data_IF_979109838719
#
_entry.id   IF_979109838719
#
_cell.length_a   1.000
_cell.length_b   1.000
_cell.length_c   1.000
_cell.angle_alpha   90.00
_cell.angle_beta   90.00
_cell.angle_gamma   90.00
#
_symmetry.space_group_name_H-M   'P 1'
#
loop_
_entity.id
_entity.type
_entity.pdbx_description
1 polymer ?
#
# COMPACT_ATOMS: atom_id res chain seq x y z
N UNK A 1 -21.90 16.36 13.57
CA UNK A 1 -22.39 17.23 12.59
C UNK A 1 -22.64 17.24 11.30
N UNK A 2 -23.82 17.25 10.11
CA UNK A 2 -24.02 16.18 9.21
C UNK A 2 -24.22 17.73 8.41
N UNK A 3 -22.98 17.59 7.26
CA UNK A 3 -22.88 19.09 6.77
C UNK A 3 -23.68 18.67 5.31
N UNK A 4 -24.24 19.60 4.71
CA UNK A 4 -25.14 19.23 3.45
C UNK A 4 -24.78 20.18 2.08
N UNK A 5 -25.36 19.74 1.13
CA UNK A 5 -24.64 20.28 -0.24
C UNK A 5 -25.29 21.50 -0.44
N UNK A 6 -24.20 22.92 -0.58
CA UNK A 6 -23.84 24.17 -0.31
C UNK A 6 -24.03 24.78 0.82
N UNK A 7 -23.85 23.90 1.74
CA UNK A 7 -23.62 24.37 3.29
C UNK A 7 -21.93 25.41 3.47
N UNK A 8 -22.47 26.62 4.23
CA UNK A 8 -21.27 27.64 4.34
C UNK A 8 -20.79 27.35 5.53
N UNK A 9 -19.65 27.12 5.79
CA UNK A 9 -18.85 27.75 7.10
C UNK A 9 -18.15 28.75 7.02
N UNK A 10 -18.39 29.51 7.98
CA UNK A 10 -17.31 30.72 8.16
C UNK A 10 -16.48 30.44 9.13
N UNK A 11 -14.89 31.26 8.58
CA UNK A 11 -13.95 30.94 9.26
C UNK A 11 -13.28 32.41 9.31
N UNK A 12 -13.07 33.09 10.22
CA UNK A 12 -13.21 34.73 10.25
C UNK A 12 -13.30 35.15 8.70
N UNK A 13 -12.41 35.56 7.37
CA UNK A 13 -12.23 36.36 6.24
C UNK A 13 -13.27 35.38 5.29
N UNK A 14 -13.13 33.62 5.70
CA UNK A 14 -13.09 33.06 4.18
C UNK A 14 -14.20 31.84 4.51
N UNK A 15 -14.60 31.54 3.61
CA UNK A 15 -15.63 31.14 3.84
C UNK A 15 -15.73 29.69 3.04
N UNK A 16 -16.17 28.39 3.86
CA UNK A 16 -15.37 27.02 2.93
C UNK A 16 -16.84 26.29 2.88
N UNK A 17 -16.96 26.40 1.76
CA UNK A 17 -18.46 25.54 0.84
C UNK A 17 -18.78 24.28 0.93
N UNK A 18 -18.85 23.32 0.87
CA UNK A 18 -19.58 22.26 1.23
C UNK A 18 -20.24 21.77 -0.59
N UNK A 19 -19.15 20.91 -1.57
CA UNK A 19 -20.20 20.36 -2.21
C UNK A 19 -20.15 18.80 -2.24
N UNK A 20 -21.56 18.39 -2.14
CA UNK A 20 -21.58 16.96 -2.25
C UNK A 20 -21.01 16.25 -3.68
N UNK A 21 -20.32 15.46 -3.25
CA UNK A 21 -19.61 15.09 -4.79
C UNK A 21 -19.16 13.28 -4.85
N UNK A 22 -20.13 12.71 -4.74
CA UNK A 22 -20.39 10.78 -4.85
C UNK A 22 -19.50 10.71 -5.97
N UNK A 23 -19.01 10.01 -6.08
CA UNK A 23 -17.93 8.61 -6.91
C UNK A 23 -17.12 8.13 -6.46
N UNK A 24 -16.14 8.99 -5.33
CA UNK A 24 -15.64 7.48 -5.01
C UNK A 24 -16.16 7.12 -3.67
N UNK A 25 -16.89 7.72 -2.52
CA UNK A 25 -17.87 6.76 -2.01
C UNK A 25 -19.13 7.95 -2.17
N UNK A 26 -19.79 7.57 -1.53
CA UNK A 26 -21.45 7.66 -1.73
C UNK A 26 -21.58 9.06 -1.06
N UNK A 27 -21.00 9.81 0.29
CA UNK A 27 -21.11 10.45 0.75
C UNK A 27 -19.48 11.68 0.73
N UNK A 28 -18.91 11.10 -0.58
CA UNK A 28 -17.90 12.07 -0.53
C UNK A 28 -18.21 13.73 -0.80
N UNK A 29 -17.06 14.71 -0.20
CA UNK A 29 -17.34 16.05 -0.63
C UNK A 29 -16.25 16.75 -0.90
N UNK A 30 -16.19 17.67 -2.00
CA UNK A 30 -15.36 18.47 -2.08
C UNK A 30 -15.58 19.89 -1.10
N UNK A 31 -14.21 20.23 -0.39
CA UNK A 31 -14.48 22.01 -0.15
C UNK A 31 -14.16 22.92 -0.69
N UNK A 32 -15.16 23.98 -1.08
CA UNK A 32 -14.65 25.30 -1.80
C UNK A 32 -14.06 26.24 -0.90
N UNK A 33 -12.94 26.79 -1.23
CA UNK A 33 -12.41 27.72 -0.44
C UNK A 33 -13.05 29.11 -0.98
N UNK A 34 -13.75 30.02 -0.42
CA UNK A 34 -13.98 31.02 -0.88
C UNK A 34 -13.13 32.90 -0.34
N UNK A 35 -12.79 33.59 -0.80
CA UNK A 35 -12.26 34.73 0.02
C UNK A 35 -13.69 35.70 0.43
N UNK A 36 -13.18 36.75 1.07
CA UNK A 36 -13.49 37.75 1.12
C UNK A 36 -14.68 38.66 0.40
N UNK A 37 -14.13 38.86 -0.75
CA UNK A 37 -15.04 38.85 -2.06
C UNK A 37 -15.52 38.25 -2.64
N UNK A 38 -16.03 37.00 -2.22
CA UNK A 38 -16.77 36.38 -2.94
C UNK A 38 -16.23 35.28 -4.05
N UNK A 39 -14.87 35.47 -4.56
CA UNK A 39 -13.92 34.39 -5.27
C UNK A 39 -13.37 33.39 -4.47
N UNK A 40 -13.73 32.46 -5.52
CA UNK A 40 -13.55 30.82 -5.33
C UNK A 40 -11.44 30.90 -5.58
N UNK A 41 -11.19 30.44 -4.63
CA UNK A 41 -9.62 30.37 -4.49
C UNK A 41 -9.20 29.24 -4.87
N UNK A 42 -9.85 27.81 -4.32
CA UNK A 42 -9.07 26.44 -4.39
C UNK A 42 -10.14 25.94 -3.91
N UNK A 43 -10.40 24.46 -4.47
CA UNK A 43 -11.16 23.37 -3.91
C UNK A 43 -10.33 21.96 -3.25
N UNK A 44 -10.71 21.88 -2.15
CA UNK A 44 -9.98 20.33 -1.67
C UNK A 44 -10.99 19.50 -2.40
N UNK A 45 -10.60 18.66 -2.93
CA UNK A 45 -11.17 17.69 -3.54
C UNK A 45 -11.54 16.36 -3.34
N UNK A 46 -11.06 15.70 -2.06
CA UNK A 46 -10.78 15.01 -1.47
C UNK A 46 -10.12 13.36 -2.35
N UNK A 47 -10.97 12.31 -2.24
CA UNK A 47 -10.57 11.65 -3.65
C UNK A 47 -11.79 11.26 -4.87
N UNK A 48 -12.31 12.75 -4.75
CA UNK A 48 -13.38 12.91 -6.64
C UNK A 48 -12.31 13.36 -7.42
N UNK A 49 -11.52 14.16 -7.63
CA UNK A 49 -10.87 14.20 -8.29
C UNK A 49 -9.37 14.44 -8.04
N UNK A 50 -8.68 13.80 -8.99
CA UNK A 50 -7.45 13.96 -8.80
C UNK A 50 -5.97 14.68 -9.85
N UNK A 51 -4.57 14.68 -9.45
CA UNK A 51 -3.85 15.52 -10.71
C UNK A 51 -3.92 14.60 -11.74
N UNK A 52 -4.37 14.89 -13.29
CA UNK A 52 -4.10 13.85 -14.09
C UNK A 52 -4.97 12.59 -14.04
N UNK A 53 -5.80 12.46 -12.73
CA UNK A 53 -6.94 10.91 -12.77
C UNK A 53 -8.09 11.51 -11.62
N UNK A 54 -8.83 10.55 -11.60
CA UNK A 54 -9.92 10.74 -10.32
C UNK A 54 -10.23 9.57 -9.99
N UNK A 55 -10.97 9.59 -8.33
CA UNK A 55 -11.05 8.47 -7.67
C UNK A 55 -11.87 7.14 -8.11
N UNK A 56 -10.97 5.70 -7.60
CA UNK A 56 -12.01 4.74 -7.90
C UNK A 56 -13.51 4.51 -7.40
N UNK A 57 -14.08 4.20 -8.33
CA UNK A 57 -15.81 3.89 -7.59
C UNK A 57 -15.99 2.40 -7.13
N UNK A 58 -15.33 1.84 -6.98
CA UNK A 58 -15.30 0.23 -6.40
C UNK A 58 -14.99 -0.16 -5.05
N UNK A 59 -14.82 1.01 -3.67
CA UNK A 59 -14.43 0.75 -2.63
C UNK A 59 -15.90 0.70 -1.82
N UNK A 60 -17.21 0.48 -2.18
CA UNK A 60 -17.74 0.17 -1.76
C UNK A 60 -18.83 -1.24 -1.78
N UNK A 61 -18.83 -1.72 -1.23
CA UNK A 61 -19.55 -3.08 -1.37
C UNK A 61 -20.94 -3.17 -0.62
N UNK A 62 -22.30 -4.04 -1.77
CA UNK A 62 -23.68 -4.08 -1.63
C UNK A 62 -24.43 -3.43 -1.29
N UNK A 63 -24.46 -1.95 -1.76
CA UNK A 63 -25.31 -0.42 -1.50
C UNK A 63 -25.64 -0.31 -3.06
N UNK A 64 -24.20 0.38 -3.48
CA UNK A 64 -23.75 0.86 -4.99
C UNK A 64 -22.90 -0.02 -5.70
N UNK A 65 -23.09 -0.32 -7.11
CA UNK A 65 -22.20 -0.88 -7.92
C UNK A 65 -21.28 -0.22 -8.40
N UNK A 66 -20.19 -0.49 -8.96
CA UNK A 66 -19.01 0.38 -9.29
C UNK A 66 -19.27 1.31 -10.88
N UNK A 67 -20.40 0.84 -10.96
CA UNK A 67 -21.13 1.67 -12.27
C UNK A 67 -22.26 3.07 -12.05
N UNK A 68 -22.61 2.55 -10.84
CA UNK A 68 -24.00 3.45 -9.74
C UNK A 68 -22.78 4.47 -9.55
N UNK A 69 -21.51 4.46 -8.74
CA UNK A 69 -20.46 5.37 -8.40
C UNK A 69 -19.71 6.17 -9.71
N UNK A 70 -19.50 5.38 -10.63
CA UNK A 70 -18.84 6.11 -11.50
C UNK A 70 -20.00 6.73 -12.50
N UNK A 71 -21.12 6.49 -12.90
CA UNK A 71 -22.43 7.49 -13.05
C UNK A 71 -22.04 8.77 -12.67
N UNK A 72 -22.34 8.53 -10.52
CA UNK A 72 -22.17 9.77 -9.82
C UNK A 72 -21.21 11.15 -10.36
N UNK A 73 -20.00 9.48 -10.34
CA UNK A 73 -18.62 10.67 -10.28
C UNK A 73 -18.80 11.20 -11.56
N UNK A 74 -18.95 11.04 -12.53
CA UNK A 74 -19.53 11.57 -14.32
C UNK A 74 -20.42 12.99 -13.46
N UNK A 75 -21.51 12.82 -13.01
CA UNK A 75 -22.47 14.29 -12.85
C UNK A 75 -21.73 15.20 -11.49
N UNK A 76 -20.81 14.88 -10.57
CA UNK A 76 -19.87 15.34 -9.69
C UNK A 76 -18.68 16.28 -10.01
N UNK A 77 -18.77 15.28 -11.61
CA UNK A 77 -17.40 16.42 -12.04
C UNK A 77 -17.68 17.34 -13.64
N UNK A 78 -18.86 17.02 -14.03
CA UNK A 78 -19.26 17.92 -14.58
C UNK A 78 -20.52 18.77 -14.16
N UNK A 79 -20.64 18.61 -13.47
CA UNK A 79 -22.31 19.90 -12.67
C UNK A 79 -21.74 20.52 -11.62
N UNK A 80 -20.76 19.82 -11.00
CA UNK A 80 -20.17 20.93 -10.07
C UNK A 80 -18.91 21.27 -10.25
N UNK A 81 -17.73 20.38 -10.36
CA UNK A 81 -16.14 20.69 -10.05
C UNK A 81 -15.92 21.70 -11.62
N UNK A 82 -16.70 21.44 -12.97
CA UNK A 82 -16.40 21.74 -13.94
C UNK A 82 -17.21 23.26 -14.26
N UNK A 83 -17.83 23.36 -13.23
CA UNK A 83 -18.42 25.05 -13.24
C UNK A 83 -17.31 25.77 -12.90
N UNK A 84 -16.40 25.24 -11.99
CA UNK A 84 -16.06 26.17 -11.19
C UNK A 84 -14.86 27.18 -12.18
N UNK A 85 -14.44 28.37 -11.96
CA UNK A 85 -13.20 29.19 -13.10
C UNK A 85 -12.11 28.36 -12.81
N UNK A 86 -11.53 28.61 -14.14
CA UNK A 86 -9.91 27.94 -14.40
C UNK A 86 -8.59 28.05 -13.19
N UNK A 87 -8.67 29.45 -12.74
CA UNK A 87 -7.58 29.85 -11.90
C UNK A 87 -8.40 29.03 -10.34
N UNK A 88 -9.13 28.24 -10.28
CA UNK A 88 -9.65 27.73 -9.14
C UNK A 88 -8.86 26.51 -8.91
N UNK A 89 -7.29 26.35 -7.95
CA UNK A 89 -7.01 25.74 -7.59
C UNK A 89 -6.87 24.03 -6.76
N UNK A 90 -6.31 23.24 -7.17
CA UNK A 90 -7.24 21.91 -6.99
C UNK A 90 -6.47 21.00 -5.94
N UNK A 91 -6.85 20.68 -4.90
CA UNK A 91 -5.74 19.79 -3.92
C UNK A 91 -6.57 18.36 -3.46
N UNK A 92 -6.04 17.65 -4.12
CA UNK A 92 -6.67 16.09 -3.95
C UNK A 92 -6.37 15.56 -2.50
N UNK A 93 -6.59 14.76 -1.87
CA UNK A 93 -6.22 13.87 -0.78
C UNK A 93 -5.19 13.16 -0.88
N UNK A 94 -4.93 12.81 -1.94
CA UNK A 94 -3.67 11.66 -2.45
C UNK A 94 -3.22 12.18 -3.92
N UNK A 95 -1.53 11.70 -3.74
CA UNK A 95 -0.89 11.76 -4.75
C UNK A 95 -0.24 10.55 -5.80
N UNK A 96 0.68 10.43 -6.42
CA UNK A 96 1.19 9.76 -6.86
C UNK A 96 1.71 8.37 -6.15
N UNK A 97 1.43 7.27 -6.88
CA UNK A 97 1.42 6.24 -5.74
C UNK A 97 0.39 5.34 -4.70
N UNK A 98 -0.28 6.48 -4.73
CA UNK A 98 -1.98 5.69 -4.27
C UNK A 98 -2.59 4.54 -5.03
N UNK A 99 -3.06 3.34 -4.38
CA UNK A 99 -4.22 2.88 -4.75
C UNK A 99 -5.63 3.48 -4.77
N UNK A 100 -5.84 4.97 -4.53
CA UNK A 100 -7.17 5.32 -4.95
C UNK A 100 -7.64 5.50 -6.36
N UNK A 101 -6.48 5.76 -7.18
CA UNK A 101 -6.61 6.19 -8.19
C UNK A 101 -5.69 5.79 -9.14
N UNK A 102 -5.89 5.17 -10.58
CA UNK A 102 -5.20 4.49 -11.53
C UNK A 102 -3.78 4.95 -11.64
N UNK A 103 -3.20 6.19 -12.27
CA UNK A 103 -2.43 6.63 -12.35
C UNK A 103 -2.25 8.28 -12.10
N UNK A 104 -2.43 8.62 -10.57
CA UNK A 104 -1.90 10.14 -10.11
C UNK A 104 -0.85 10.64 -10.13
N UNK A 105 -0.98 11.77 -10.83
CA UNK A 105 0.66 12.49 -11.25
C UNK A 105 0.75 12.72 -10.25
N UNK A 106 2.17 13.30 -10.09
CA UNK A 106 3.25 13.30 -9.23
C UNK A 106 3.17 14.78 -8.61
N UNK A 107 2.23 15.96 -9.23
CA UNK A 107 2.09 17.19 -9.08
C UNK A 107 1.39 16.84 -7.69
N UNK A 108 1.60 18.13 -6.46
CA UNK A 108 0.98 17.79 -5.07
C UNK A 108 -0.61 18.96 -5.49
N UNK A 109 -0.68 19.21 -6.26
CA UNK A 109 -1.78 20.44 -6.76
C UNK A 109 -1.72 20.85 -8.34
N UNK A 110 -2.92 21.00 -8.54
CA UNK A 110 -3.30 21.42 -10.26
C UNK A 110 -4.30 22.99 -10.36
N UNK A 111 -4.97 23.17 -11.04
CA UNK A 111 -5.85 23.86 -11.37
C UNK A 111 -7.05 23.12 -12.32
N UNK A 112 -8.66 23.61 -11.67
CA UNK A 112 -9.46 23.34 -13.13
C UNK A 112 -9.54 23.28 -14.35
N UNK A 113 -8.45 24.40 -14.58
CA UNK A 113 -8.69 24.71 -15.84
C UNK A 113 -7.51 23.64 -16.65
N UNK A 114 -6.49 23.21 -16.23
CA UNK A 114 -5.46 21.91 -16.52
C UNK A 114 -6.10 20.72 -16.29
N UNK A 115 -6.87 20.46 -15.22
CA UNK A 115 -7.21 19.73 -15.33
C UNK A 115 -8.79 19.35 -16.30
N UNK A 116 -9.62 20.38 -16.48
CA UNK A 116 -10.33 20.63 -17.89
C UNK A 116 -9.91 20.24 -18.49
N UNK A 117 -8.36 20.62 -19.24
CA UNK A 117 -7.70 20.17 -20.78
C UNK A 117 -7.08 19.02 -20.61
N UNK A 118 -6.26 18.52 -19.93
CA UNK A 118 -5.24 17.29 -19.77
C UNK A 118 -5.83 16.25 -18.84
N UNK A 119 -6.52 16.17 -18.10
CA UNK A 119 -7.28 15.35 -17.48
C UNK A 119 -8.29 14.06 -18.36
N UNK A 120 -7.57 12.89 -18.85
CA UNK A 120 -8.50 12.35 -19.32
C UNK A 120 -9.84 11.87 -19.34
N UNK A 121 -10.59 11.94 -18.44
CA UNK A 121 -11.50 11.12 -17.20
C UNK A 121 -12.70 12.37 -17.71
N UNK A 122 -12.21 14.14 -17.82
CA UNK A 122 -12.50 15.41 -17.88
C UNK A 122 -12.97 15.20 -19.50
N UNK A 123 -12.14 14.81 -20.33
CA UNK A 123 -12.77 15.38 -21.95
C UNK A 123 -13.78 14.00 -22.15
N UNK A 124 -14.05 13.14 -21.57
CA UNK A 124 -14.84 12.28 -21.81
C UNK A 124 -16.74 12.55 -21.35
N UNK A 125 -17.00 13.15 -22.90
CA UNK A 125 -18.54 13.97 -22.48
C UNK A 125 -19.50 12.88 -22.53
N UNK A 126 -19.66 11.73 -23.11
CA UNK A 126 -20.39 10.59 -23.12
C UNK A 126 -20.87 10.03 -21.80
N UNK A 127 -21.59 9.94 -21.07
CA UNK A 127 -21.37 9.32 -19.50
C UNK A 127 -21.62 7.55 -19.66
N UNK A 128 -21.64 7.35 -20.58
CA UNK A 128 -21.64 5.63 -20.71
C UNK A 128 -20.23 5.17 -20.82
N UNK A 129 -19.85 6.01 -22.08
CA UNK A 129 -18.16 5.77 -22.05
C UNK A 129 -17.34 6.23 -21.26
N UNK A 130 -17.60 7.33 -20.19
CA UNK A 130 -17.12 7.57 -19.06
C UNK A 130 -16.99 6.39 -17.97
N UNK A 131 -18.48 5.59 -17.98
CA UNK A 131 -19.05 4.51 -17.30
C UNK A 131 -17.63 3.41 -17.11
N UNK A 132 -17.72 3.02 -18.74
CA UNK A 132 -16.81 1.70 -19.18
C UNK A 132 -15.63 2.02 -18.50
N UNK A 133 -15.38 3.64 -19.34
CA UNK A 133 -13.65 3.89 -19.12
C UNK A 133 -12.93 3.48 -17.62
N UNK A 134 -13.91 4.16 -16.44
CA UNK A 134 -13.05 4.31 -15.27
C UNK A 134 -13.40 3.26 -14.79
N UNK A 135 -14.23 2.16 -15.31
CA UNK A 135 -14.82 0.72 -14.12
C UNK A 135 -13.60 0.02 -14.78
N UNK A 136 -13.36 -0.04 -16.14
CA UNK A 136 -12.18 -1.08 -16.56
C UNK A 136 -10.73 -1.02 -16.22
N UNK A 137 -10.07 -2.13 -16.22
CA UNK A 137 -8.85 -2.30 -15.31
C UNK A 137 -8.58 -2.09 -14.24
N UNK A 138 -9.37 -1.94 -13.39
CA UNK A 138 -9.27 -1.45 -11.89
C UNK A 138 -8.71 -2.93 -11.29
N UNK A 139 -7.52 -2.66 -10.40
CA UNK A 139 -6.79 -3.55 -9.30
C UNK A 139 -7.82 -4.16 -8.40
N UNK A 140 -8.24 -5.37 -8.10
CA UNK A 140 -8.61 -5.60 -6.58
C UNK A 140 -7.93 -4.46 -5.54
N UNK A 141 -8.85 -4.10 -4.85
CA UNK A 141 -8.40 -3.00 -3.73
C UNK A 141 -7.69 -3.25 -2.36
N UNK A 142 -7.08 -3.53 -1.98
CA UNK A 142 -6.28 -4.10 -0.81
C UNK A 142 -7.79 -4.46 0.40
N UNK A 143 -7.27 -5.73 1.07
CA UNK A 143 -8.59 -6.24 1.60
C UNK A 143 -8.62 -5.28 3.09
N UNK A 144 -7.46 -4.47 3.47
CA UNK A 144 -7.87 -3.54 4.83
C UNK A 144 -8.56 -2.23 4.80
N UNK A 145 -8.63 -1.89 3.42
CA UNK A 145 -9.34 -0.42 3.54
C UNK A 145 -10.71 -0.81 3.37
N UNK A 146 -11.32 -1.90 3.00
CA UNK A 146 -12.94 -2.26 4.25
C UNK A 146 -12.82 -2.41 5.59
N UNK A 147 -11.85 -2.76 6.45
CA UNK A 147 -11.72 -2.43 8.03
C UNK A 147 -11.16 -1.15 8.12
N UNK A 148 -10.58 -0.17 7.11
CA UNK A 148 -10.17 1.06 7.69
C UNK A 148 -11.85 1.96 7.20
N UNK A 149 -12.35 1.89 6.41
CA UNK A 149 -13.19 2.43 5.88
C UNK A 149 -14.50 2.25 7.46
N UNK A 150 -14.55 0.92 7.89
CA UNK A 150 -15.42 0.57 9.16
C UNK A 150 -14.86 1.15 10.34
N UNK A 151 -13.37 0.93 10.38
CA UNK A 151 -13.30 2.15 11.52
C UNK A 151 -13.14 3.30 11.38
N UNK A 152 -13.42 4.25 10.38
CA UNK A 152 -13.90 5.76 9.79
C UNK A 152 -14.87 5.61 10.47
N UNK A 153 -16.28 4.75 10.19
CA UNK A 153 -17.05 5.17 10.11
C UNK A 153 -17.53 4.83 11.80
N UNK A 154 -17.11 4.11 12.14
CA UNK A 154 -18.05 3.24 14.03
C UNK A 154 -16.81 4.43 15.32
N UNK A 155 -15.73 4.88 14.90
CA UNK A 155 -14.77 5.27 15.38
C UNK A 155 -13.53 4.53 15.88
N UNK A 156 -12.36 5.13 16.25
CA UNK A 156 -10.96 4.37 16.89
C UNK A 156 -10.26 4.80 17.69
N UNK A 157 -9.31 4.48 18.20
CA UNK A 157 -9.01 4.70 19.68
C UNK A 157 -8.08 6.11 19.70
N UNK A 158 -7.83 6.79 20.23
CA UNK A 158 -7.27 7.76 20.29
C UNK A 158 -5.76 7.96 19.13
N UNK A 159 -5.10 8.45 18.46
CA UNK A 159 -3.75 8.25 18.07
C UNK A 159 -2.79 8.76 19.27
N UNK A 160 -2.87 9.57 20.27
CA UNK A 160 -1.85 9.80 21.28
C UNK A 160 -2.13 8.91 22.52
N UNK A 161 -3.07 8.12 22.66
CA UNK A 161 -3.54 7.00 23.24
C UNK A 161 -2.97 5.73 22.69
N UNK A 162 -3.34 5.50 21.45
CA UNK A 162 -2.19 4.61 20.72
C UNK A 162 -0.41 4.55 21.27
N UNK A 163 -0.23 5.92 20.74
CA UNK A 163 1.19 6.47 20.99
C UNK A 163 1.53 6.06 22.36
N UNK A 164 0.96 6.45 23.53
CA UNK A 164 1.58 6.03 24.75
C UNK A 164 1.41 5.00 24.89
N UNK A 165 0.68 3.88 24.61
CA UNK A 165 0.69 2.29 24.73
C UNK A 165 1.72 1.70 24.21
N UNK A 166 1.97 2.06 22.92
CA UNK A 166 2.91 1.17 22.04
C UNK A 166 4.63 1.57 22.43
N UNK A 167 4.37 3.23 22.58
CA UNK A 167 5.89 3.45 22.73
C UNK A 167 6.84 2.89 23.96
N UNK A 168 6.57 1.57 24.42
CA UNK A 168 7.75 1.05 25.33
C UNK A 168 8.10 0.26 25.30
N UNK A 169 9.75 0.32 25.58
CA UNK A 169 10.63 -0.13 25.43
C UNK A 169 10.72 -1.61 26.01
N UNK A 170 10.77 -2.92 25.02
CA UNK A 170 10.55 -4.12 26.05
C UNK A 170 12.20 -4.22 25.87
N UNK A 171 12.27 -5.41 27.27
CA UNK A 171 13.44 -6.48 27.44
C UNK A 171 13.46 -7.45 26.42
N UNK A 172 14.75 -7.98 26.16
CA UNK A 172 14.62 -8.91 25.70
C UNK A 172 13.64 -10.31 25.98
N UNK A 173 13.40 -10.63 27.60
CA UNK A 173 12.86 -11.62 28.11
C UNK A 173 11.06 -11.16 27.93
N UNK A 174 10.78 -9.85 28.50
CA UNK A 174 9.27 -9.37 27.55
C UNK A 174 8.74 -9.64 26.18
N UNK A 175 9.62 -9.31 25.79
CA UNK A 175 9.69 -9.41 24.01
C UNK A 175 9.35 -10.84 23.83
N UNK A 176 10.18 -11.83 24.26
CA UNK A 176 9.87 -12.85 24.49
C UNK A 176 9.13 -13.42 24.62
N UNK A 177 8.33 -13.24 25.70
CA UNK A 177 7.25 -13.73 26.14
C UNK A 177 5.74 -13.09 25.66
N UNK A 178 6.05 -11.99 25.35
CA UNK A 178 4.76 -11.15 24.21
C UNK A 178 4.81 -12.15 22.85
N UNK A 179 5.64 -13.14 22.25
CA UNK A 179 5.97 -12.95 20.87
C UNK A 179 5.66 -14.64 21.51
N UNK A 180 5.48 -15.94 22.69
CA UNK A 180 4.91 -17.12 23.25
C UNK A 180 3.63 -16.83 23.08
N UNK A 181 3.28 -15.66 23.41
CA UNK A 181 1.63 -15.40 23.59
C UNK A 181 1.00 -15.08 22.55
N UNK A 182 1.90 -15.20 21.14
CA UNK A 182 1.20 -15.07 20.07
C UNK A 182 1.17 -13.61 19.53
N UNK A 183 1.86 -12.77 19.93
CA UNK A 183 2.59 -11.20 19.12
C UNK A 183 3.44 -11.38 18.28
N UNK A 184 2.90 -11.19 17.03
CA UNK A 184 3.75 -10.88 15.77
C UNK A 184 4.70 -10.02 15.45
N UNK A 185 5.95 -10.72 15.42
CA UNK A 185 6.99 -9.56 15.41
C UNK A 185 7.12 -8.98 13.68
N UNK A 186 7.22 -7.78 14.05
CA UNK A 186 7.48 -7.03 12.64
C UNK A 186 9.12 -6.37 13.08
N UNK A 187 9.72 -6.61 12.02
CA UNK A 187 10.90 -6.01 12.30
C UNK A 187 11.13 -4.99 10.88
N UNK A 188 11.52 -3.64 11.27
CA UNK A 188 11.73 -2.27 10.46
C UNK A 188 12.55 -1.84 9.89
N UNK A 189 13.73 -2.75 10.54
CA UNK A 189 14.93 -2.77 9.91
C UNK A 189 15.36 -2.42 8.64
N UNK A 190 16.06 -2.31 7.95
CA UNK A 190 16.42 -2.25 6.04
C UNK A 190 16.58 -3.91 5.94
N UNK A 191 16.50 -4.01 4.38
CA UNK A 191 16.46 -5.92 4.07
C UNK A 191 17.98 -6.09 4.22
N UNK A 192 18.53 -5.26 3.94
CA UNK A 192 19.82 -5.81 4.00
C UNK A 192 20.93 -6.34 5.16
N UNK A 193 19.95 -5.45 6.55
CA UNK A 193 20.40 -5.69 7.60
C UNK A 193 19.33 -6.59 8.74
N UNK A 194 18.51 -6.82 7.69
CA UNK A 194 17.99 -7.49 8.15
C UNK A 194 18.44 -9.39 7.75
N UNK A 195 18.37 -9.62 6.46
CA UNK A 195 18.65 -10.58 5.77
C UNK A 195 19.50 -11.65 6.71
N UNK A 196 20.97 -10.45 6.98
CA UNK A 196 22.01 -11.43 7.49
C UNK A 196 21.36 -11.53 9.22
N UNK A 197 20.61 -11.14 10.01
CA UNK A 197 20.32 -11.81 11.33
C UNK A 197 18.65 -11.09 11.68
N UNK A 198 17.86 -11.87 12.31
CA UNK A 198 17.02 -11.23 13.01
C UNK A 198 16.13 -12.43 13.97
N UNK A 199 14.91 -11.86 14.70
CA UNK A 199 14.27 -12.50 15.60
C UNK A 199 13.70 -13.89 14.86
N UNK A 200 13.78 -14.97 15.00
CA UNK A 200 13.43 -15.98 14.53
C UNK A 200 11.35 -15.77 14.60
N UNK A 201 10.80 -15.74 13.51
CA UNK A 201 9.63 -16.08 13.83
C UNK A 201 9.12 -14.51 12.95
N UNK A 202 10.47 -13.29 12.73
CA UNK A 202 10.24 -11.76 12.51
C UNK A 202 9.58 -11.57 10.94
N UNK A 203 8.99 -10.88 10.66
CA UNK A 203 8.38 -10.71 9.13
C UNK A 203 9.00 -8.93 8.69
N UNK A 204 9.75 -9.25 7.78
CA UNK A 204 10.67 -7.92 7.25
C UNK A 204 9.49 -7.20 6.59
N UNK A 205 9.43 -5.58 7.61
CA UNK A 205 9.01 -4.27 6.52
C UNK A 205 9.42 -3.40 6.94
N UNK A 206 10.96 -3.13 5.88
CA UNK A 206 11.63 -2.03 6.31
C UNK A 206 11.19 -0.80 6.13
N UNK A 207 11.89 0.62 6.68
CA UNK A 207 10.82 1.43 6.66
C UNK A 207 11.10 2.32 5.91
N UNK A 208 11.70 2.34 4.84
CA UNK A 208 12.41 2.68 3.93
C UNK A 208 11.14 3.17 2.66
N UNK A 209 10.80 1.14 2.81
CA UNK A 209 9.45 1.39 1.37
C UNK A 209 8.33 1.46 2.25
N UNK A 210 6.99 1.07 1.58
CA UNK A 210 5.66 1.44 1.52
C UNK A 210 5.17 0.15 3.07
N UNK A 211 6.55 0.75 3.95
CA UNK A 211 6.49 -0.41 5.45
C UNK A 211 4.59 -0.64 5.71
N UNK A 212 4.20 0.09 5.88
CA UNK A 212 2.57 0.36 6.98
C UNK A 212 1.37 0.35 5.94
N UNK A 213 1.59 -0.13 4.80
CA UNK A 213 0.84 -0.29 3.33
C UNK A 213 0.95 -1.94 3.15
N UNK A 214 2.13 -2.30 3.52
CA UNK A 214 2.79 -3.25 3.01
C UNK A 214 2.43 -4.27 4.56
N UNK A 215 2.66 -3.94 5.31
CA UNK A 215 1.79 -4.26 6.64
C UNK A 215 0.43 -4.88 6.70
N UNK A 216 -0.61 -3.45 6.62
CA UNK A 216 -1.83 -3.75 6.27
C UNK A 216 -1.99 -4.66 5.33
N UNK A 217 -1.60 -5.18 4.39
CA UNK A 217 -2.15 -5.36 3.18
C UNK A 217 -1.56 -7.20 3.44
N UNK A 218 -0.28 -7.58 4.33
CA UNK A 218 0.15 -8.90 4.28
C UNK A 218 -0.92 -10.00 5.86
N UNK A 219 -1.16 -8.55 6.89
CA UNK A 219 -1.29 -9.25 8.26
C UNK A 219 -2.83 -8.35 8.35
N UNK A 220 -3.40 -8.79 9.67
CA UNK A 220 -5.00 -8.45 10.08
C UNK A 220 -4.52 -6.95 10.64
N UNK A 221 -5.23 -6.35 10.66
CA UNK A 221 -4.91 -4.75 10.72
C UNK A 221 -5.12 -5.06 12.58
N UNK A 222 -5.61 -6.29 13.43
CA UNK A 222 -6.42 -6.82 14.82
C UNK A 222 -5.38 -7.24 15.28
N UNK A 223 -4.19 -7.83 14.01
CA UNK A 223 -2.74 -8.15 14.58
C UNK A 223 -1.93 -7.90 15.75
N UNK A 224 -1.85 -8.85 16.62
CA UNK A 224 -1.51 -8.29 18.11
C UNK A 224 0.52 -8.19 17.71
N UNK A 225 0.70 -7.30 17.59
CA UNK A 225 2.10 -6.59 17.10
C UNK A 225 3.04 -6.04 18.32
N UNK A 226 4.61 -6.84 18.07
CA UNK A 226 6.07 -6.46 18.83
C UNK A 226 6.94 -5.61 17.55
N UNK A 227 7.87 -4.34 17.90
CA UNK A 227 8.60 -3.98 16.77
C UNK A 227 10.13 -4.94 16.95
N UNK A 228 10.80 -4.77 16.38
CA UNK A 228 12.07 -4.49 16.03
C UNK A 228 12.71 -3.43 14.78
N UNK A 229 13.19 -2.35 15.00
CA UNK A 229 13.48 -1.31 14.31
C UNK A 229 14.65 -1.09 15.07
N UNK A 230 15.60 0.10 13.58
CA UNK A 230 16.59 0.38 13.97
C UNK A 230 16.64 1.54 15.01
N UNK A 231 17.79 1.71 16.11
CA UNK A 231 17.69 2.83 17.04
C UNK A 231 17.32 4.05 16.83
N UNK A 232 16.18 4.32 17.50
CA UNK A 232 15.35 6.34 17.06
C UNK A 232 14.49 5.99 15.81
N UNK A 233 14.53 4.08 15.28
CA UNK A 233 13.34 4.84 14.65
C UNK A 233 11.59 3.74 15.21
N UNK A 234 11.96 3.58 16.32
CA UNK A 234 10.68 3.18 17.44
C UNK A 234 9.43 3.62 17.12
N UNK A 235 9.62 5.09 17.36
CA UNK A 235 8.34 6.30 17.58
C UNK A 235 7.69 5.94 15.65
N UNK A 236 8.78 5.96 14.64
CA UNK A 236 8.33 6.15 13.61
C UNK A 236 7.49 4.94 12.67
N UNK A 237 8.20 4.15 13.21
CA UNK A 237 7.79 2.29 13.37
C UNK A 237 6.27 2.38 13.63
N UNK A 238 5.86 2.92 15.46
CA UNK A 238 4.72 2.91 15.88
C UNK A 238 3.56 3.79 15.25
N UNK A 239 4.16 4.80 14.59
CA UNK A 239 3.30 6.16 14.22
C UNK A 239 2.89 5.59 12.81
N UNK A 240 3.85 5.44 11.51
CA UNK A 240 3.14 4.64 10.30
C UNK A 240 2.16 3.52 10.63
N UNK A 241 2.23 2.42 11.47
CA UNK A 241 1.41 1.40 11.53
C UNK A 241 -0.33 1.85 11.99
N UNK A 242 -0.35 2.35 13.21
CA UNK A 242 -1.23 3.27 13.50
C UNK A 242 -2.27 3.88 12.51
N UNK A 243 -1.51 4.63 11.70
CA UNK A 243 -2.12 5.31 10.36
C UNK A 243 -2.40 4.62 9.30
N UNK A 244 -2.73 3.13 9.76
CA UNK A 244 -3.50 2.13 8.74
C UNK A 244 -4.35 1.35 9.50
N UNK A 245 -4.61 2.02 10.96
CA UNK A 245 -5.32 0.93 11.53
C UNK A 245 -4.83 -0.07 12.63
N UNK A 246 -3.52 0.18 12.54
CA UNK A 246 -3.31 -1.12 13.87
C UNK A 246 -3.06 -0.07 15.48
N UNK A 247 -3.41 -0.73 16.08
CA UNK A 247 -3.55 -0.25 17.26
C UNK A 247 -3.57 -0.83 18.78
N UNK A 248 -3.27 -2.07 17.74
CA UNK A 248 -2.62 -3.21 19.32
C UNK A 248 -0.86 -3.68 18.97
N UNK A 249 -0.49 -2.47 19.00
CA UNK A 249 0.87 -2.81 19.84
C UNK A 249 1.53 -2.50 21.01
N UNK A 250 1.98 -3.57 21.50
CA UNK A 250 2.70 -3.89 23.09
C UNK A 250 4.10 -2.90 23.20
N UNK A 251 4.81 -2.73 22.51
CA UNK A 251 6.05 -2.49 22.85
C UNK A 251 7.08 -2.35 21.36
N UNK A 252 8.53 -2.06 21.95
CA UNK A 252 9.62 -2.18 20.78
C UNK A 252 10.49 -2.74 21.86
N UNK A 253 11.63 -3.49 20.82
CA UNK A 253 12.48 -4.63 21.75
C UNK A 253 13.38 -3.17 21.85
N UNK A 254 13.73 -3.26 22.91
CA UNK A 254 14.60 -1.97 23.77
C UNK A 254 16.14 -2.70 23.28
N UNK A 255 17.09 -1.60 22.51
CA UNK A 255 18.63 -2.29 21.84
C UNK A 255 18.38 -2.44 21.17
N UNK A 256 17.09 -3.17 19.79
CA UNK A 256 17.29 -3.70 18.74
C UNK A 256 17.35 -4.94 18.44
N UNK A 257 17.91 -5.75 17.48
CA UNK A 257 18.59 -6.32 17.33
C UNK A 257 19.84 -6.97 17.89
N UNK A 258 20.33 -5.73 17.96
CA UNK A 258 21.66 -5.74 18.63
C UNK A 258 21.73 -6.30 20.11
N UNK A 259 20.54 -5.88 21.17
CA UNK A 259 20.37 -6.40 22.54
C UNK A 259 19.86 -8.00 22.23
N UNK A 260 19.01 -8.49 21.04
CA UNK A 260 18.97 -10.00 21.33
C UNK A 260 19.98 -10.81 21.04
N UNK A 261 20.68 -10.51 19.88
CA UNK A 261 22.33 -11.10 19.92
C UNK A 261 22.27 -11.25 21.01
N UNK A 262 23.38 -9.89 22.02
CA UNK A 262 23.81 -9.99 23.09
C UNK A 262 23.18 -10.75 24.64
N UNK A 263 22.07 -10.84 24.29
CA UNK A 263 21.24 -11.56 25.08
C UNK A 263 21.78 -13.72 24.60
N UNK A 264 22.77 -13.73 24.01
CA UNK A 264 23.21 -14.80 23.26
C UNK A 264 21.82 -16.03 22.75
N UNK A 265 20.64 -15.27 22.01
CA UNK A 265 19.39 -15.60 21.54
C UNK A 265 20.03 -16.09 20.10
N UNK A 266 19.04 -17.29 19.78
CA UNK A 266 18.95 -17.65 18.75
C UNK A 266 18.47 -16.71 17.84
N UNK A 267 18.96 -16.73 16.43
CA UNK A 267 18.36 -15.95 14.91
C UNK A 267 18.47 -16.26 13.94
N UNK A 268 17.66 -16.18 13.28
CA UNK A 268 17.04 -16.83 12.13
C UNK A 268 18.13 -15.48 10.90
N UNK A 269 18.32 -16.22 10.08
CA UNK A 269 18.65 -15.46 8.66
C UNK A 269 18.11 -15.68 7.29
N UNK A 270 17.74 -14.67 6.56
CA UNK A 270 17.39 -15.07 4.74
C UNK A 270 19.00 -15.33 3.92
N UNK A 271 18.90 -16.11 3.25
CA UNK A 271 20.26 -16.62 2.28
C UNK A 271 19.56 -15.36 1.22
N UNK A 272 20.31 -14.15 0.80
CA UNK A 272 20.34 -13.63 -0.44
C UNK A 272 21.18 -14.21 -1.59
N UNK A 273 20.75 -14.12 -2.80
CA UNK A 273 21.72 -14.69 -3.89
C UNK A 273 21.42 -13.26 -4.89
N UNK A 274 22.72 -13.40 -5.48
CA UNK A 274 23.23 -12.62 -6.97
C UNK A 274 22.18 -13.10 -7.71
N UNK A 275 22.42 -12.40 -9.46
CA UNK A 275 21.85 -12.52 -10.07
C UNK A 275 22.69 -13.75 -10.76
N UNK A 276 23.84 -14.29 -10.41
CA UNK A 276 24.64 -15.02 -11.26
C UNK A 276 24.43 -16.20 -10.92
N UNK A 277 24.42 -16.63 -9.54
CA UNK A 277 23.52 -17.51 -8.54
C UNK A 277 22.38 -18.03 -8.74
N UNK A 278 21.11 -16.95 -8.87
CA UNK A 278 19.92 -17.49 -9.62
C UNK A 278 19.69 -17.61 -10.57
N UNK A 279 20.69 -17.30 -11.72
CA UNK A 279 20.69 -17.62 -13.16
C UNK A 279 21.27 -19.13 -13.04
N UNK A 280 22.27 -19.82 -12.21
CA UNK A 280 22.49 -20.90 -12.22
C UNK A 280 21.52 -21.69 -11.46
N UNK A 281 21.24 -21.31 -10.38
CA UNK A 281 19.78 -22.56 -9.84
C UNK A 281 19.19 -22.39 -10.79
N UNK A 282 18.42 -21.30 -11.51
CA UNK A 282 17.25 -21.53 -12.26
C UNK A 282 17.54 -23.03 -13.46
N UNK A 283 18.77 -23.00 -13.67
CA UNK A 283 19.53 -23.95 -14.79
C UNK A 283 19.59 -25.27 -14.34
N UNK A 284 19.93 -25.29 -13.04
CA UNK A 284 20.97 -26.55 -12.84
C UNK A 284 20.23 -26.52 -11.14
N UNK A 285 19.45 -26.34 -10.94
CA UNK A 285 18.86 -26.98 -9.49
C UNK A 285 17.14 -26.88 -9.69
N UNK A 286 16.51 -27.90 -8.85
CA UNK A 286 15.38 -28.09 -8.56
C UNK A 286 14.50 -26.79 -8.08
N UNK A 287 15.01 -25.88 -7.92
CA UNK A 287 14.36 -24.67 -7.20
C UNK A 287 13.58 -24.00 -7.58
N UNK A 288 12.48 -23.65 -7.35
CA UNK A 288 11.01 -22.79 -7.93
C UNK A 288 11.03 -21.41 -7.69
N UNK A 289 11.03 -20.83 -9.24
CA UNK A 289 11.04 -19.30 -8.80
C UNK A 289 9.74 -18.72 -8.63
N UNK A 290 9.59 -17.94 -7.78
CA UNK A 290 8.16 -17.35 -7.40
C UNK A 290 8.36 -15.60 -7.62
N UNK A 291 7.73 -15.21 -8.31
CA UNK A 291 7.71 -13.77 -8.96
C UNK A 291 6.22 -12.83 -8.03
N UNK A 292 7.14 -12.52 -6.95
CA UNK A 292 6.17 -11.80 -5.60
C UNK A 292 5.47 -10.20 -6.54
N UNK A 293 5.98 -10.07 -7.53
CA UNK A 293 5.39 -8.65 -8.26
C UNK A 293 3.79 -9.04 -8.26
N UNK A 294 3.51 -7.75 -8.66
CA UNK A 294 1.96 -7.57 -9.22
C UNK A 294 1.68 -8.58 -10.14
N UNK A 295 0.26 -8.90 -10.83
CA UNK A 295 0.14 -9.22 -12.36
C UNK A 295 0.20 -8.37 -13.57
N UNK A 296 0.50 -7.26 -13.02
CA UNK A 296 0.06 -6.53 -14.22
C UNK A 296 2.07 -6.61 -14.47
N UNK A 297 2.82 -6.31 -13.37
CA UNK A 297 3.99 -6.23 -13.64
C UNK A 297 5.37 -7.63 -14.07
N UNK A 298 4.58 -8.96 -13.70
CA UNK A 298 4.44 -10.25 -14.23
C UNK A 298 4.32 -10.52 -15.40
N UNK A 299 2.93 -10.05 -16.22
CA UNK A 299 2.35 -9.84 -17.50
C UNK A 299 3.67 -9.19 -18.69
N UNK A 300 3.83 -8.23 -18.22
CA UNK A 300 4.70 -7.11 -19.13
C UNK A 300 6.19 -7.96 -19.62
N UNK A 301 6.70 -8.58 -18.43
CA UNK A 301 7.37 -9.42 -18.73
C UNK A 301 8.29 -10.08 -17.08
N UNK A 302 8.50 -11.43 -17.33
CA UNK A 302 9.17 -12.19 -16.10
C UNK A 302 9.68 -13.64 -16.97
N UNK A 303 10.54 -13.92 -15.97
CA UNK A 303 11.40 -15.12 -16.43
C UNK A 303 10.63 -16.49 -16.82
N UNK A 304 10.85 -16.69 -17.54
CA UNK A 304 10.06 -17.77 -18.48
C UNK A 304 9.89 -19.37 -17.12
N UNK A 305 10.73 -19.22 -16.23
CA UNK A 305 10.00 -20.92 -15.11
C UNK A 305 9.50 -20.15 -14.09
N UNK A 306 9.35 -18.82 -14.22
CA UNK A 306 8.28 -18.55 -12.54
C UNK A 306 7.17 -18.73 -12.28
N UNK A 307 6.40 -18.61 -11.33
CA UNK A 307 5.12 -18.56 -10.94
C UNK A 307 4.94 -17.38 -10.55
N UNK A 308 3.53 -15.99 -10.98
CA UNK A 308 3.18 -15.40 -10.13
C UNK A 308 2.65 -15.88 -9.26
N UNK A 309 3.37 -15.24 -7.86
CA UNK A 309 2.90 -15.31 -6.66
C UNK A 309 2.79 -14.20 -5.69
N UNK A 310 1.99 -13.18 -6.28
CA UNK A 310 2.26 -11.83 -5.77
C UNK A 310 2.21 -11.13 -4.24
N UNK A 311 2.83 -10.07 -3.68
CA UNK A 311 2.48 -11.00 -2.15
C UNK A 311 1.46 -10.09 -1.29
N UNK A 312 0.34 -9.65 -2.58
CA UNK A 312 -0.66 -8.95 -1.70
C UNK A 312 -1.44 -10.28 -1.86
N UNK A 313 -1.51 -11.09 -1.98
CA UNK A 313 -2.13 -12.28 -1.80
C UNK A 313 -1.35 -13.94 -1.33
N UNK A 314 0.08 -12.94 -0.86
CA UNK A 314 0.80 -14.04 -0.36
C UNK A 314 -0.17 -15.10 1.35
N UNK A 315 -0.49 -13.90 2.22
CA UNK A 315 -1.08 -14.81 3.37
C UNK A 315 -2.42 -15.63 3.13
N UNK A 316 -2.97 -15.53 2.18
CA UNK A 316 -4.18 -15.97 1.80
C UNK A 316 -4.09 -17.46 0.54
N UNK A 317 -2.62 -17.36 -0.15
CA UNK A 317 -2.29 -18.22 -1.04
C UNK A 317 -1.08 -19.22 -0.71
N UNK A 318 -0.09 -18.51 0.58
CA UNK A 318 0.85 -19.45 0.42
C UNK A 318 1.01 -21.20 0.86
N UNK A 319 -0.45 -21.55 1.36
CA UNK A 319 -0.20 -22.83 1.61
C UNK A 319 -0.82 -24.08 0.49
N UNK A 320 -0.60 -23.39 -0.72
CA UNK A 320 -0.47 -24.17 -1.76
C UNK A 320 0.70 -24.20 -2.21
N UNK A 321 1.74 -23.69 -1.66
CA UNK A 321 3.50 -23.77 -2.20
C UNK A 321 3.61 -25.24 -0.91
N UNK A 322 4.84 -26.04 -1.13
CA UNK A 322 5.38 -27.29 -0.58
C UNK A 322 6.45 -26.60 0.43
N UNK A 323 5.92 -26.60 1.42
CA UNK A 323 7.09 -26.12 2.47
C UNK A 323 8.95 -26.87 2.30
N UNK A 324 8.88 -27.74 1.67
CA UNK A 324 10.36 -28.66 2.01
C UNK A 324 10.74 -28.27 0.64
N UNK A 325 10.16 -27.53 -0.32
CA UNK A 325 10.92 -27.26 -1.67
C UNK A 325 11.80 -26.06 -1.83
N UNK A 326 12.91 -25.68 -2.08
CA UNK A 326 13.32 -25.29 -2.83
C UNK A 326 13.18 -23.71 -3.32
N UNK A 327 12.52 -22.53 -2.90
CA UNK A 327 12.45 -21.60 -4.11
C UNK A 327 13.00 -20.23 -3.59
N UNK A 328 13.29 -19.56 -5.25
CA UNK A 328 13.89 -18.68 -5.27
C UNK A 328 12.86 -16.77 -5.42
N UNK A 329 13.16 -16.20 -4.46
CA UNK A 329 11.62 -15.17 -4.51
C UNK A 329 12.31 -13.70 -4.74
N UNK A 330 11.92 -13.32 -5.67
CA UNK A 330 12.32 -11.95 -6.09
C UNK A 330 11.18 -10.69 -6.52
N UNK A 331 11.62 -9.79 -6.32
CA UNK A 331 9.91 -9.14 -6.95
C UNK A 331 11.09 -8.05 -8.23
N UNK A 332 10.58 -6.48 -7.91
CA UNK A 332 10.99 -5.54 -8.72
C UNK A 332 12.81 -5.04 -8.32
N UNK A 333 12.48 -5.09 -7.20
CA UNK A 333 14.19 -4.41 -6.61
C UNK A 333 14.66 -5.15 -5.27
N UNK A 334 13.79 -6.31 -5.03
CA UNK A 334 14.65 -6.83 -3.33
C UNK A 334 13.32 -6.62 -1.89
N UNK A 335 12.45 -5.31 -2.11
CA UNK A 335 12.10 -4.93 -0.68
C UNK A 335 10.67 -5.91 -0.96
N UNK A 336 10.08 -6.31 -1.88
CA UNK A 336 8.04 -7.07 -1.75
C UNK A 336 9.30 -8.56 -1.29
N UNK A 337 10.55 -9.82 -2.30
CA UNK A 337 10.80 -10.61 -1.74
C UNK A 337 10.90 -10.67 -0.81
N UNK A 338 11.66 -9.56 0.16
CA UNK A 338 12.42 -9.66 1.63
C UNK A 338 11.21 -10.09 2.47
N UNK A 339 10.02 -9.34 2.07
CA UNK A 339 8.89 -9.45 2.96
C UNK A 339 8.43 -10.79 2.97
N UNK A 340 8.44 -11.25 1.75
CA UNK A 340 7.73 -12.26 1.11
C UNK A 340 8.52 -13.75 1.25
N UNK A 341 10.36 -13.54 1.22
CA UNK A 341 10.90 -14.53 2.28
C UNK A 341 10.78 -14.46 3.58
N UNK A 342 10.83 -13.59 4.19
CA UNK A 342 10.73 -13.61 5.88
C UNK A 342 9.39 -14.61 6.05
N UNK A 343 8.11 -13.67 5.45
CA UNK A 343 6.68 -14.40 6.05
C UNK A 343 7.05 -15.82 5.59
N UNK A 344 7.71 -16.44 4.45
CA UNK A 344 7.32 -17.94 4.40
C UNK A 344 8.40 -18.41 5.32
N UNK A 345 9.22 -18.27 5.64
CA UNK A 345 10.23 -18.41 6.89
C UNK A 345 9.55 -18.74 8.43
N UNK A 346 8.58 -17.66 8.51
CA UNK A 346 7.56 -17.47 9.73
C UNK A 346 6.93 -18.84 9.25
N UNK A 347 6.06 -18.77 8.20
CA UNK A 347 5.05 -19.72 7.68
C UNK A 347 5.99 -21.21 8.17
N UNK A 348 7.12 -21.38 8.27
CA UNK A 348 8.12 -22.72 8.47
C UNK A 348 8.65 -22.90 7.02
N UNK A 349 8.21 -22.45 6.25
CA UNK A 349 9.33 -22.90 4.80
C UNK A 349 11.27 -22.76 4.98
N UNK A 350 11.54 -24.19 5.13
CA UNK A 350 13.12 -24.07 5.43
C UNK A 350 14.16 -23.61 3.91
N UNK A 351 13.79 -23.97 2.85
CA UNK A 351 14.38 -23.45 1.98
C UNK A 351 14.08 -22.23 0.85
N UNK A 352 14.26 -21.14 1.60
CA UNK A 352 14.07 -19.67 0.78
C UNK A 352 15.40 -18.82 0.48
N UNK A 353 15.12 -18.90 -0.59
CA UNK A 353 16.13 -17.79 -0.98
C UNK A 353 15.73 -16.10 -1.73
N UNK A 354 16.32 -14.82 -1.36
CA UNK A 354 15.62 -14.17 -1.79
C UNK A 354 16.72 -13.32 -2.80
N UNK A 355 16.06 -13.35 -4.11
CA UNK A 355 17.56 -12.28 -5.26
C UNK A 355 17.56 -11.18 -4.71
N UNK A 356 19.21 -10.64 -4.84
CA UNK A 356 19.00 -9.18 -4.92
C UNK A 356 19.26 -8.39 -6.06
N UNK A 357 18.29 -6.91 -6.09
CA UNK A 357 18.32 -6.28 -6.93
C UNK A 357 17.09 -6.62 -7.88
N UNK A 358 16.54 -7.67 -7.22
CA UNK A 358 15.77 -8.69 -7.99
C UNK A 358 15.02 -8.92 -9.48
N UNK A 359 13.82 -8.36 -10.40
CA UNK A 359 13.82 -8.45 -11.43
C UNK A 359 14.56 -7.57 -12.49
N UNK A 360 14.65 -6.25 -11.97
CA UNK A 360 15.84 -5.25 -12.35
C UNK A 360 17.12 -5.59 -12.88
N UNK A 361 17.96 -6.39 -11.83
CA UNK A 361 19.02 -7.18 -11.90
C UNK A 361 19.00 -8.33 -12.99
N UNK A 362 17.87 -9.24 -12.82
CA UNK A 362 17.73 -10.78 -13.28
C UNK A 362 17.50 -9.92 -14.76
N UNK A 363 17.02 -9.42 -15.33
CA UNK A 363 16.58 -9.03 -16.67
C UNK A 363 17.79 -8.59 -17.50
N UNK A 364 19.02 -8.38 -17.05
CA UNK A 364 20.45 -7.98 -17.68
C UNK A 364 20.84 -9.40 -17.92
N UNK A 365 20.50 -10.48 -17.28
CA UNK A 365 21.13 -11.78 -17.90
C UNK A 365 21.02 -12.53 -18.88
N UNK A 366 22.01 -12.66 -19.81
CA UNK A 366 21.46 -13.03 -21.28
C UNK A 366 21.34 -14.47 -21.13
N UNK A 367 21.57 -15.27 -19.98
CA UNK A 367 21.46 -17.27 -20.25
C UNK A 367 19.99 -17.00 -19.26
N UNK A 368 19.38 -16.38 -19.15
CA UNK A 368 17.44 -16.40 -18.87
C UNK A 368 16.93 -16.10 -20.26
N UNK A 369 15.93 -16.93 -20.19
CA UNK A 369 14.47 -16.50 -20.87
C UNK A 369 13.25 -16.02 -20.29
N UNK A 370 12.95 -15.04 -21.10
CA UNK A 370 11.61 -14.41 -20.57
C UNK A 370 10.58 -14.74 -21.42
N UNK A 371 9.27 -14.17 -20.86
CA UNK A 371 8.35 -14.32 -21.23
C UNK A 371 7.21 -13.15 -21.29
N UNK A 372 6.43 -12.55 -22.15
CA UNK A 372 5.10 -11.92 -21.79
C UNK A 372 4.23 -12.47 -22.00
N UNK A 373 3.07 -11.96 -21.29
CA UNK A 373 1.65 -12.51 -21.60
C UNK A 373 1.19 -12.01 -22.38
N UNK A 374 1.60 -10.68 -22.57
CA UNK A 374 0.73 -9.56 -23.57
C UNK A 374 1.38 -9.95 -24.98
N UNK A 375 2.31 -10.50 -25.28
CA UNK A 375 2.59 -10.77 -26.86
C UNK A 375 1.88 -11.71 -27.34
N UNK A 376 1.24 -12.52 -26.72
CA UNK A 376 0.09 -13.62 -27.50
C UNK A 376 -1.03 -13.19 -27.97
N UNK A 377 -1.60 -11.92 -27.43
CA UNK A 377 -2.37 -11.22 -28.17
C UNK A 377 -2.09 -10.41 -29.62
N UNK A 378 -1.67 -11.13 -30.54
CA UNK A 378 -2.03 -11.08 -31.75
C UNK A 378 -2.15 -11.63 -33.02
#
# INVERSE_FOLDING_TARGET
YVAKDNEEFKLGNIVLKVLHTPGHTPESICILLINDQSKPLMVFTGDTLFVGEVGRPDLLEGVFTKEDLASNLFDSLHNKLLTLPDDVLVYPAHGAGSACGKNIGKELFSTIGEQRKFNYALQIKDKDNFIKTITDGIPSPPAYFFKDAKLNKQGYTDFDKIMEQANKPLSVNDFEMLVKQGATIIDTRIPDVFEIGFVPGAINFGLNGQYAIWAATVLDISTELVIVAEQGKEQESIERLTRVGFDNIKGFLQGSFEAWKDADKRYDMVISIDNEEFELDVKHSDSMVLDVRKPTEYNELHVDTASNFPLDTLNTNFETLDKEKPYLIHCAGGYRSMIAASFLKKKGFKNVKNVWGGFNKIKERSGLKFKSVLSTAN
#
